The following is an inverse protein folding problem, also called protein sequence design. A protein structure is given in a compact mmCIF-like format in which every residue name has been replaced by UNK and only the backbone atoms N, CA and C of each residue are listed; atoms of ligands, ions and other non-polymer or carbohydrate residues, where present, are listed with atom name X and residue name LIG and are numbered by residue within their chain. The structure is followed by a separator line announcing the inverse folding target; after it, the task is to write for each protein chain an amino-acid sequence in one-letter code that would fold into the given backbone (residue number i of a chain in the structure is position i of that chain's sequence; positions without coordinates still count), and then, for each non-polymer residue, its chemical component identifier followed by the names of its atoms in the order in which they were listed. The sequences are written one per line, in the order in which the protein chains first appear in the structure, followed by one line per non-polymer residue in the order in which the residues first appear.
data_IF_045251948370
#
_entry.id   IF_045251948370
#
_cell.length_a   1.000
_cell.length_b   1.000
_cell.length_c   1.000
_cell.angle_alpha   90.00
_cell.angle_beta   90.00
_cell.angle_gamma   90.00
#
_symmetry.space_group_name_H-M   'P 1'
#
loop_
_entity.id
_entity.type
_entity.pdbx_description
1 polymer ?
#
# COMPACT_ATOMS: atom_id res chain seq x y z
N UNK A 1 12.12 -8.01 17.73
CA UNK A 1 10.33 -8.69 17.13
C UNK A 1 10.05 -7.68 16.29
N UNK A 2 9.25 -8.26 15.22
CA UNK A 2 8.96 -7.64 14.06
C UNK A 2 7.77 -7.39 14.18
N UNK A 3 6.91 -5.89 14.21
CA UNK A 3 5.85 -5.30 14.23
C UNK A 3 4.95 -5.49 12.79
N UNK A 4 3.78 -5.98 12.93
CA UNK A 4 2.82 -6.64 12.05
C UNK A 4 1.85 -5.57 11.86
N UNK A 5 1.11 -5.18 10.95
CA UNK A 5 -0.07 -4.78 10.58
C UNK A 5 -1.18 -5.25 9.65
N UNK A 6 -2.46 -5.25 10.13
CA UNK A 6 -3.32 -5.90 9.69
C UNK A 6 -4.77 -4.61 9.17
N UNK A 7 -5.17 -4.66 7.91
CA UNK A 7 -6.89 -4.47 8.20
C UNK A 7 -7.74 -5.24 8.14
N UNK A 8 -9.15 -4.35 8.60
CA UNK A 8 -10.19 -5.65 7.88
C UNK A 8 -11.12 -4.89 7.40
N UNK A 9 -11.56 -5.45 6.22
CA UNK A 9 -12.30 -4.24 5.67
C UNK A 9 -14.20 -4.72 5.79
N UNK A 10 -14.33 -3.29 6.09
CA UNK A 10 -15.55 -2.66 7.03
C UNK A 10 -15.13 -3.00 8.29
N UNK A 11 -13.68 -2.87 8.78
CA UNK A 11 -13.24 -2.98 10.17
C UNK A 11 -12.27 -2.13 10.48
N UNK A 12 -11.78 -2.62 11.68
CA UNK A 12 -10.78 -1.75 11.78
C UNK A 12 -9.34 -1.99 11.34
N UNK A 13 -8.04 -1.19 11.58
CA UNK A 13 -6.70 -1.30 11.70
C UNK A 13 -6.35 -2.26 13.24
N UNK A 14 -5.41 -3.22 13.09
CA UNK A 14 -4.65 -3.45 13.91
C UNK A 14 -3.00 -3.77 14.20
N UNK A 15 -2.66 -3.91 15.03
CA UNK A 15 -1.05 -4.27 15.04
C UNK A 15 -0.68 -4.91 16.23
N UNK A 16 0.26 -5.39 15.49
CA UNK A 16 1.61 -6.32 16.54
C UNK A 16 2.58 -6.14 16.94
N UNK A 17 3.44 -5.99 18.12
CA UNK A 17 5.07 -5.74 18.55
C UNK A 17 5.19 -6.81 18.71
N UNK A 18 4.74 -7.82 18.89
CA UNK A 18 5.33 -8.99 19.38
C UNK A 18 5.47 -10.11 18.32
N UNK A 19 5.57 -9.93 17.14
CA UNK A 19 5.71 -11.66 16.05
C UNK A 19 4.28 -11.65 15.68
N UNK A 20 3.21 -11.11 16.18
CA UNK A 20 1.87 -11.40 15.21
C UNK A 20 1.18 -12.49 16.63
N UNK A 21 1.96 -12.44 17.73
CA UNK A 21 1.13 -13.35 19.17
C UNK A 21 0.23 -13.13 19.97
N UNK A 22 0.13 -11.30 19.93
CA UNK A 22 -0.99 -10.51 20.11
C UNK A 22 -1.39 -9.29 19.35
N UNK A 23 -2.43 -8.92 19.22
CA UNK A 23 -3.05 -7.48 18.29
C UNK A 23 -3.75 -6.79 18.87
N UNK A 24 -3.15 -5.75 19.07
CA UNK A 24 -4.03 -4.32 19.38
C UNK A 24 -4.62 -3.65 18.04
N UNK A 25 -5.95 -3.19 18.42
CA UNK A 25 -7.29 -2.18 17.29
C UNK A 25 -6.25 -1.01 17.75
N UNK A 26 -5.93 0.02 16.96
CA UNK A 26 -5.26 0.79 16.22
C UNK A 26 -6.22 2.22 15.49
N UNK A 27 -7.69 1.89 14.99
CA UNK A 27 -8.27 2.85 13.97
C UNK A 27 -9.12 3.36 14.81
N UNK A 28 -9.20 4.17 16.15
CA UNK A 28 -9.14 5.21 16.54
C UNK A 28 -8.88 6.48 16.09
N UNK A 29 -9.77 7.33 15.96
CA UNK A 29 -9.57 8.76 15.38
C UNK A 29 -9.84 9.41 16.45
N UNK A 30 -9.50 10.98 16.78
CA UNK A 30 -9.61 11.87 17.87
C UNK A 30 -10.87 11.68 18.43
N UNK A 31 -11.98 11.40 17.86
CA UNK A 31 -13.64 11.19 18.15
C UNK A 31 -14.19 9.91 18.49
N UNK A 32 -13.93 8.59 17.76
CA UNK A 32 -14.47 7.37 18.19
C UNK A 32 -13.46 6.35 17.80
N UNK A 33 -13.58 5.00 19.35
CA UNK A 33 -12.66 4.45 19.68
C UNK A 33 -13.28 2.62 18.61
N UNK A 34 -14.17 3.04 17.89
CA UNK A 34 -14.27 2.54 16.65
C UNK A 34 -14.84 2.35 15.39
N UNK A 35 -13.79 3.21 14.98
CA UNK A 35 -14.12 3.43 13.77
C UNK A 35 -13.82 2.54 12.66
N UNK A 36 -15.18 2.09 11.71
CA UNK A 36 -14.62 1.17 11.01
C UNK A 36 -14.94 1.23 9.28
N UNK A 37 -14.31 1.38 8.57
CA UNK A 37 -14.06 1.57 7.32
C UNK A 37 -13.68 0.78 5.93
N UNK A 38 -13.70 0.52 5.15
CA UNK A 38 -13.89 0.05 3.78
C UNK A 38 -12.11 -0.36 3.77
N UNK A 39 -11.25 -0.40 4.59
CA UNK A 39 -9.59 -1.14 4.44
C UNK A 39 -9.61 -1.62 3.01
N UNK A 40 -8.83 -1.79 2.02
CA UNK A 40 -8.41 -2.32 1.46
C UNK A 40 -6.60 -2.83 1.50
N UNK A 41 -6.08 -1.82 2.06
CA UNK A 41 -4.62 -2.44 2.27
C UNK A 41 -4.05 -1.45 3.39
N UNK A 42 -2.89 -2.21 4.02
CA UNK A 42 -2.19 -1.31 4.75
C UNK A 42 -0.45 -1.79 4.66
N UNK A 43 0.26 -0.99 5.15
CA UNK A 43 1.54 -0.77 4.89
C UNK A 43 2.28 -0.22 6.13
N UNK A 44 3.78 -0.61 6.37
CA UNK A 44 4.40 -0.39 7.33
C UNK A 44 6.20 -0.16 7.16
N UNK A 45 6.92 0.82 7.93
CA UNK A 45 8.30 0.66 8.02
C UNK A 45 8.44 -0.56 8.53
N UNK A 46 9.75 -0.86 8.41
CA UNK A 46 10.71 -1.89 8.94
C UNK A 46 10.47 -1.83 10.64
N UNK A 47 10.86 -0.87 11.40
CA UNK A 47 10.58 -0.96 12.85
C UNK A 47 8.79 -0.72 13.31
N UNK A 48 7.73 -0.69 12.38
CA UNK A 48 6.81 -0.60 12.38
C UNK A 48 5.92 0.81 12.97
N UNK A 49 6.83 1.74 13.21
CA UNK A 49 6.43 3.25 13.79
C UNK A 49 5.24 3.47 12.74
N UNK A 50 5.80 3.68 11.66
CA UNK A 50 5.05 4.18 10.24
C UNK A 50 3.79 3.48 9.81
N UNK A 51 3.43 4.15 9.66
CA UNK A 51 2.15 3.22 8.76
C UNK A 51 1.06 3.77 7.85
N UNK A 52 0.54 3.15 6.83
CA UNK A 52 -0.02 3.93 6.11
C UNK A 52 -1.80 2.82 5.52
N UNK A 53 -2.55 3.62 5.39
CA UNK A 53 -3.86 2.51 5.20
C UNK A 53 -4.92 2.93 4.12
N UNK A 54 -5.24 2.63 3.34
CA UNK A 54 -6.19 3.18 2.11
C UNK A 54 -7.29 3.00 2.48
N UNK A 55 -8.00 3.42 2.33
CA UNK A 55 -9.43 3.48 2.15
C UNK A 55 -10.34 3.63 1.17
N UNK A 56 -11.48 2.56 0.55
CA UNK A 56 -11.86 2.65 -0.58
C UNK A 56 -13.05 3.33 -0.40
N UNK A 57 -13.42 4.54 -1.35
CA UNK A 57 -14.06 5.19 -1.32
C UNK A 57 -13.81 6.30 -0.19
N UNK A 58 -12.54 6.60 0.42
CA UNK A 58 -12.23 7.34 1.32
C UNK A 58 -11.30 7.96 1.21
N UNK A 59 -10.03 8.02 1.58
CA UNK A 59 -8.66 8.75 2.19
C UNK A 59 -7.72 7.75 2.40
N UNK A 60 -6.47 8.79 2.30
CA UNK A 60 -4.97 7.66 3.02
C UNK A 60 -5.04 8.34 4.23
N UNK A 61 -4.73 7.22 5.11
CA UNK A 61 -3.96 7.77 6.53
C UNK A 61 -2.51 7.32 6.84
N UNK A 62 -1.97 8.04 7.51
CA UNK A 62 -0.96 7.68 8.10
C UNK A 62 -0.73 7.73 9.48
N UNK A 63 0.14 7.14 9.77
CA UNK A 63 0.39 7.35 11.34
C UNK A 63 2.37 7.38 11.67
N UNK A 64 2.68 8.00 12.56
CA UNK A 64 4.20 7.62 12.74
C UNK A 64 4.43 7.58 14.13
N UNK A 65 3.27 6.58 14.77
CA UNK A 65 3.05 5.99 16.38
C UNK A 65 2.60 4.52 16.55
N UNK A 66 2.90 4.04 15.41
CA UNK A 66 2.32 2.33 15.56
C UNK A 66 1.18 2.60 15.42
N UNK A 67 0.00 3.17 14.99
CA UNK A 67 -0.94 3.27 14.96
C UNK A 67 -2.12 4.11 15.77
N UNK A 68 -0.95 4.71 16.58
CA UNK A 68 -1.77 5.26 18.30
C UNK A 68 -2.54 6.46 17.65
N UNK A 69 -2.16 7.07 16.42
CA UNK A 69 -3.26 8.30 16.25
C UNK A 69 -2.78 7.85 14.53
N UNK A 70 -3.97 8.46 13.71
CA UNK A 70 -4.22 8.24 12.18
C UNK A 70 -4.44 9.69 11.93
N UNK A 71 -3.66 10.30 10.88
CA UNK A 71 -4.05 11.56 9.86
C UNK A 71 -4.63 11.51 8.66
N UNK A 72 -5.42 11.98 8.31
CA UNK A 72 -6.24 11.56 6.99
C UNK A 72 -5.50 12.77 6.35
N UNK A 73 -4.96 11.64 5.12
CA UNK A 73 -4.06 12.60 4.16
C UNK A 73 -5.49 12.52 2.23
N UNK A 74 -4.41 13.47 1.58
CA UNK A 74 -5.45 13.45 0.41
C UNK A 74 -6.97 13.42 0.23
N UNK A 75 -7.49 13.19 -1.00
CA UNK A 75 -8.53 13.20 -1.18
C UNK A 75 -9.63 12.35 -1.44
N UNK A 76 -10.65 12.26 -1.27
CA UNK A 76 -11.91 10.98 -1.33
C UNK A 76 -11.42 10.33 -2.69
N UNK A 77 -11.15 8.82 -2.85
CA UNK A 77 -10.71 8.10 -4.23
C UNK A 77 -11.37 6.53 -3.89
N UNK A 78 -11.43 5.99 -4.53
CA UNK A 78 -11.26 4.33 -4.43
C UNK A 78 -9.91 4.04 -4.37
N UNK A 79 -9.02 4.13 -3.32
CA UNK A 79 -7.42 3.64 -2.46
C UNK A 79 -7.91 2.40 -2.80
N UNK A 80 -6.65 1.14 -3.26
CA UNK A 80 -7.04 0.06 -3.38
C UNK A 80 -5.55 -0.35 -2.91
N UNK A 81 -4.59 -0.25 -3.27
CA UNK A 81 -3.06 -0.52 -2.17
C UNK A 81 -2.09 0.50 -2.05
N UNK A 82 -1.47 0.41 -1.16
CA UNK A 82 -0.71 1.10 -0.59
C UNK A 82 1.06 0.09 0.00
N UNK A 83 1.84 0.51 -0.84
CA UNK A 83 3.08 0.30 -0.45
C UNK A 83 4.22 1.32 0.62
N UNK A 84 5.05 0.60 0.99
CA UNK A 84 6.41 1.65 2.40
C UNK A 84 7.58 1.27 1.78
N UNK A 85 8.38 2.04 1.63
CA UNK A 85 9.81 1.77 2.05
C UNK A 85 10.31 1.55 3.39
N UNK A 86 11.44 0.94 3.29
CA UNK A 86 11.48 0.69 5.10
C UNK A 86 11.84 1.63 6.11
N UNK A 87 11.71 2.51 5.33
CA UNK A 87 12.30 3.98 6.30
C UNK A 87 10.62 4.45 6.59
N UNK A 88 9.74 4.26 6.21
CA UNK A 88 8.10 4.46 5.66
C UNK A 88 8.43 6.32 5.14
N UNK A 89 9.54 6.52 4.61
CA UNK A 89 9.42 8.18 3.90
C UNK A 89 8.80 7.76 2.51
N UNK A 90 9.23 6.59 1.99
CA UNK A 90 8.98 6.73 0.61
C UNK A 90 7.67 5.90 0.79
N UNK A 91 6.42 6.59 -0.15
CA UNK A 91 4.92 5.60 -0.07
C UNK A 91 4.55 5.54 -1.67
N UNK A 92 3.67 4.96 -1.90
CA UNK A 92 3.48 4.67 -3.36
C UNK A 92 1.67 3.99 -2.87
N UNK A 93 0.72 4.64 -3.73
CA UNK A 93 -0.71 4.34 -3.49
C UNK A 93 -1.15 4.25 -5.14
N UNK A 94 -2.34 3.36 -4.80
CA UNK A 94 -3.08 3.11 -6.11
C UNK A 94 -4.50 3.13 -6.31
N UNK A 95 -4.65 3.87 -7.17
CA UNK A 95 -6.09 4.12 -7.07
C UNK A 95 -6.84 3.27 -8.35
N UNK A 96 -8.13 2.19 -7.93
CA UNK A 96 -8.54 1.47 -8.38
C UNK A 96 -9.35 2.45 -9.89
N UNK A 97 -9.33 1.97 -11.16
CA UNK A 97 -9.89 2.86 -12.43
C UNK A 97 -9.16 4.40 -12.35
N UNK A 98 -8.35 4.15 -11.65
CA UNK A 98 -7.35 5.41 -11.85
C UNK A 98 -5.34 5.58 -11.88
N UNK A 99 -5.20 6.29 -11.65
CA UNK A 99 -3.44 6.63 -11.16
C UNK A 99 -2.53 5.72 -10.15
N UNK A 100 -1.62 5.93 -10.28
CA UNK A 100 -0.15 5.75 -9.49
C UNK A 100 -0.75 7.47 -8.67
N UNK A 101 0.32 6.75 -7.30
CA UNK A 101 0.49 8.19 -6.37
C UNK A 101 1.84 7.67 -5.85
N UNK A 102 2.78 8.68 -5.56
CA UNK A 102 4.07 8.39 -4.38
C UNK A 102 3.86 9.32 -3.69
N UNK A 103 4.38 9.59 -2.03
CA UNK A 103 4.86 10.15 -1.30
C UNK A 103 6.52 10.24 -1.06
N UNK A 104 7.29 11.19 -0.31
CA UNK A 104 8.70 11.83 -0.14
C UNK A 104 8.65 11.87 1.27
N UNK A 105 7.32 12.13 1.69
CA UNK A 105 7.39 12.63 3.21
C UNK A 105 6.41 11.83 4.08
N UNK A 106 6.71 10.68 4.37
CA UNK A 106 5.66 9.82 5.08
C UNK A 106 3.96 10.07 4.73
N UNK A 107 3.88 10.09 3.82
CA UNK A 107 2.68 10.45 3.24
C UNK A 107 2.13 11.57 3.63
N UNK A 108 2.15 12.89 4.20
CA UNK A 108 2.33 14.19 4.20
C UNK A 108 1.80 14.79 3.02
N UNK A 109 2.17 14.53 1.80
CA UNK A 109 1.66 15.05 0.45
C UNK A 109 2.02 13.76 -0.91
N UNK A 110 1.34 13.90 -1.33
CA UNK A 110 1.42 12.97 -2.25
C UNK A 110 1.10 13.26 -4.10
N UNK A 111 1.92 12.96 -4.89
CA UNK A 111 2.34 13.61 -6.38
C UNK A 111 1.28 11.99 -7.22
N UNK A 112 0.72 12.62 -8.08
CA UNK A 112 0.38 11.60 -9.04
C UNK A 112 1.35 11.76 -10.34
N UNK A 113 1.62 10.33 -10.39
CA UNK A 113 3.22 10.17 -10.95
C UNK A 113 2.47 9.35 -12.23
N UNK A 114 1.35 8.43 -12.47
CA UNK A 114 1.07 7.78 -13.47
C UNK A 114 -0.58 7.85 -14.01
N UNK A 115 -0.91 8.69 -15.03
CA UNK A 115 -2.33 8.76 -15.25
C UNK A 115 -2.81 7.82 -16.11
N UNK A 116 -4.49 7.59 -16.43
CA UNK A 116 -4.92 6.41 -17.08
C UNK A 116 -6.05 5.23 -16.40
N UNK A 117 -7.05 5.06 -16.80
CA UNK A 117 -8.14 4.41 -15.55
C UNK A 117 -7.55 3.21 -15.54
N UNK A 118 -6.89 2.67 -14.97
CA UNK A 118 -6.33 1.16 -14.60
C UNK A 118 -6.61 0.82 -13.48
N UNK A 119 -6.94 -0.84 -13.62
CA UNK A 119 -7.56 -1.63 -12.37
C UNK A 119 -6.58 -1.88 -11.35
N UNK A 120 -6.25 -1.29 -10.76
CA UNK A 120 -4.78 -1.47 -10.10
C UNK A 120 -5.26 -2.49 -8.84
N UNK A 121 -5.24 -3.55 -9.11
CA UNK A 121 -5.19 -4.87 -7.62
C UNK A 121 -3.89 -4.95 -6.98
N UNK A 122 -2.89 -3.86 -6.88
CA UNK A 122 -2.01 -4.36 -5.77
C UNK A 122 -0.84 -3.56 -6.32
N UNK A 123 0.06 -3.24 -5.45
CA UNK A 123 1.72 -2.59 -5.33
C UNK A 123 2.37 -2.94 -3.81
N UNK A 124 3.47 -3.16 -4.88
CA UNK A 124 4.70 -3.63 -3.80
C UNK A 124 6.09 -2.16 -4.07
N UNK A 125 6.76 -1.98 -3.07
CA UNK A 125 7.86 -1.36 -3.15
C UNK A 125 8.91 -1.85 -2.99
N UNK A 126 10.64 -1.61 -3.37
CA UNK A 126 11.23 -2.21 -2.73
C UNK A 126 11.69 -1.33 -0.92
N UNK A 127 13.24 -1.94 -0.75
CA UNK A 127 13.11 -1.25 1.08
C UNK A 127 13.58 0.25 0.75
N UNK A 128 14.18 0.92 -0.41
CA UNK A 128 14.74 1.72 -0.10
C UNK A 128 13.64 2.72 -0.86
N UNK A 129 12.30 2.18 -1.83
CA UNK A 129 11.15 2.90 -2.42
C UNK A 129 11.67 3.06 -3.83
N UNK A 130 12.73 2.61 -4.31
CA UNK A 130 13.37 2.83 -5.56
C UNK A 130 12.70 2.07 -6.89
N UNK A 131 12.69 0.78 -6.47
CA UNK A 131 11.45 -0.30 -7.56
C UNK A 131 10.56 -0.53 -6.85
N UNK A 132 9.38 -0.35 -7.64
CA UNK A 132 8.21 -0.65 -7.53
C UNK A 132 7.45 -1.50 -8.27
N UNK A 133 6.34 -1.98 -8.18
CA UNK A 133 6.04 -3.15 -9.31
C UNK A 133 4.11 -2.92 -8.93
N UNK A 134 3.27 -2.32 -9.68
CA UNK A 134 2.08 -2.57 -9.45
C UNK A 134 0.89 -3.63 -10.59
N UNK A 135 0.39 -3.81 -10.35
CA UNK A 135 -0.58 -4.72 -11.12
C UNK A 135 -2.11 -4.28 -11.35
N UNK A 136 -2.21 -4.89 -12.44
CA UNK A 136 -4.13 -4.88 -12.51
C UNK A 136 -4.90 -6.07 -12.99
N UNK A 137 -5.98 -5.67 -12.80
CA UNK A 137 -7.25 -6.76 -13.35
C UNK A 137 -7.32 -6.56 -15.33
N UNK A 138 -7.20 -7.52 -15.68
CA UNK A 138 -7.26 -7.61 -17.51
C UNK A 138 -5.86 -6.81 -17.86
N UNK A 139 -5.08 -7.10 -17.07
CA UNK A 139 -3.79 -5.89 -17.53
C UNK A 139 -2.80 -6.38 -17.65
N UNK A 140 -1.34 -5.59 -17.26
CA UNK A 140 0.08 -5.61 -17.31
C UNK A 140 0.72 -5.76 -16.28
N UNK A 141 1.68 -6.66 -15.28
CA UNK A 141 2.84 -5.75 -14.12
C UNK A 141 3.32 -4.82 -14.83
N UNK A 142 3.34 -3.73 -13.79
CA UNK A 142 3.91 -1.98 -14.39
C UNK A 142 4.73 -2.30 -13.50
N UNK A 143 6.01 -1.84 -14.02
CA UNK A 143 7.45 -1.94 -13.12
C UNK A 143 8.16 -0.11 -13.16
N UNK A 144 8.72 -0.03 -12.06
CA UNK A 144 9.52 1.17 -11.81
C UNK A 144 10.85 1.09 -11.53
N UNK A 145 11.86 1.78 -11.58
CA UNK A 145 13.16 1.78 -11.04
C UNK A 145 13.48 3.04 -10.53
N UNK A 146 12.64 4.46 -10.74
CA UNK A 146 13.22 5.36 -10.30
C UNK A 146 12.37 6.22 -9.42
N UNK A 147 11.54 5.32 -8.46
CA UNK A 147 10.38 5.87 -7.57
C UNK A 147 9.08 6.22 -8.29
N UNK A 148 8.99 5.65 -8.88
CA UNK A 148 7.40 5.96 -9.87
C UNK A 148 7.71 7.00 -10.67
N UNK A 149 9.02 8.00 -11.45
CA UNK A 149 8.96 8.69 -12.40
C UNK A 149 8.77 8.28 -13.83
N UNK A 150 8.70 6.67 -13.77
CA UNK A 150 8.54 6.21 -15.30
C UNK A 150 8.24 4.95 -15.16
N UNK A 151 7.07 4.61 -15.53
CA UNK A 151 6.98 2.93 -15.48
C UNK A 151 6.56 1.90 -16.77
N UNK A 152 7.06 1.12 -16.82
CA UNK A 152 7.35 0.35 -17.76
C UNK A 152 6.33 -0.90 -17.72
N UNK A 153 5.26 -0.77 -18.66
CA UNK A 153 4.92 -2.09 -18.94
C UNK A 153 5.71 -3.64 -19.09
N UNK A 154 5.27 -5.12 -18.26
CA UNK A 154 5.50 -6.19 -18.56
C UNK A 154 4.52 -7.09 -18.61
N UNK A 155 5.11 -8.30 -19.06
CA UNK A 155 4.45 -9.77 -19.42
C UNK A 155 3.29 -9.55 -20.35
N UNK A 156 2.04 -10.57 -20.14
CA UNK A 156 1.13 -10.50 -21.13
C UNK A 156 0.21 -9.94 -20.13
N UNK A 157 -1.06 -9.46 -20.46
CA UNK A 157 -2.40 -8.84 -19.98
C UNK A 157 -2.91 -10.62 -19.53
N UNK A 158 -3.48 -10.52 -18.12
CA UNK A 158 -3.74 -11.74 -17.48
C UNK A 158 -4.25 -10.65 -15.78
N UNK A 159 -5.16 -11.50 -15.08
CA UNK A 159 -6.03 -11.18 -14.35
C UNK A 159 -5.07 -11.48 -13.24
N UNK A 160 -3.99 -10.02 -13.01
CA UNK A 160 -2.69 -9.80 -11.72
C UNK A 160 -3.72 -10.11 -10.63
N UNK A 161 -3.38 -10.70 -9.45
CA UNK A 161 -4.12 -10.84 -8.20
C UNK A 161 -3.51 -9.70 -7.12
N UNK A 162 -1.97 -9.99 -7.04
CA UNK A 162 -1.05 -9.43 -6.04
C UNK A 162 0.81 -9.43 -6.56
N UNK A 163 1.44 -8.84 -5.93
CA UNK A 163 2.53 -8.41 -6.32
C UNK A 163 3.46 -8.75 -5.22
N UNK A 164 4.52 -9.05 -4.87
CA UNK A 164 5.60 -8.23 -4.04
C UNK A 164 6.97 -8.52 -4.59
N UNK A 165 8.16 -7.83 -3.84
CA UNK A 165 9.42 -7.42 -4.47
C UNK A 165 9.85 -7.77 -3.24
N UNK A 166 11.33 -7.85 -3.45
CA UNK A 166 12.05 -8.33 -2.60
C UNK A 166 12.89 -7.17 -1.75
N UNK A 167 13.39 -6.89 -0.81
CA UNK A 167 13.81 -5.46 -0.06
C UNK A 167 14.88 -4.97 -1.05
N UNK A 168 15.97 -5.64 -1.52
CA UNK A 168 17.38 -5.26 -3.12
C UNK A 168 16.12 -4.82 -3.76
N UNK A 169 14.90 -5.49 -4.23
CA UNK A 169 14.25 -5.08 -5.56
C UNK A 169 15.08 -5.88 -6.84
N UNK A 170 15.62 -6.73 -6.54
CA UNK A 170 15.85 -7.66 -7.76
C UNK A 170 15.39 -8.73 -8.08
N UNK A 171 14.50 -9.40 -6.94
CA UNK A 171 13.36 -10.97 -7.49
C UNK A 171 11.94 -10.14 -7.00
N UNK A 172 11.55 -10.62 -7.89
CA UNK A 172 9.80 -10.03 -7.65
C UNK A 172 8.92 -11.12 -8.60
N UNK A 173 7.91 -11.08 -7.68
CA UNK A 173 7.06 -12.08 -7.87
C UNK A 173 5.93 -11.87 -7.87
N UNK A 174 4.65 -12.31 -8.98
CA UNK A 174 3.52 -12.32 -8.96
C UNK A 174 2.82 -13.10 -9.47
N UNK A 175 1.11 -13.04 -8.90
CA UNK A 175 0.06 -13.96 -8.79
C UNK A 175 -1.27 -13.91 -9.67
N UNK A 176 -1.44 -14.44 -10.72
CA UNK A 176 -2.88 -14.78 -11.66
C UNK A 176 -3.86 -15.02 -10.37
N UNK A 177 -4.81 -14.42 -10.63
CA UNK A 177 -6.76 -14.98 -10.08
C UNK A 177 -6.85 -16.44 -11.11
N UNK A 178 -6.87 -17.64 -10.09
CA UNK A 178 -7.18 -18.78 -10.28
C UNK A 178 -6.04 -19.60 -11.40
N UNK A 179 -5.05 -18.95 -11.31
CA UNK A 179 -3.57 -19.03 -12.53
C UNK A 179 -2.44 -19.70 -11.08
N UNK A 180 -1.33 -19.07 -12.29
CA UNK A 180 0.12 -19.86 -11.75
C UNK A 180 0.63 -18.30 -10.91
N UNK A 181 1.79 -18.56 -10.51
CA UNK A 181 2.63 -17.41 -9.96
C UNK A 181 3.42 -17.86 -11.13
N UNK A 182 4.66 -16.24 -11.11
CA UNK A 182 5.12 -15.55 -12.13
C UNK A 182 6.51 -14.70 -11.29
#
# INVERSE_FOLDING_TARGET
MSSLVAAVDGGQIYSSTDSGSTWASRSSDSTSSTVTRNWKSVASSADGLKLVAAEYGGKIYSSADAGATWTARESVRPWYAVASSSDGVKLTAVVYGGGIYTSTDSGATWVLKSTGSKLWTAIASSANGSKLAAVEVNGFISTSADSGATWKSRESARNWSSVSIADDGTAMVATVYGGDVY
#
